data_IF_735308151083
#
_entry.id   IF_735308151083
#
_cell.length_a   1.000
_cell.length_b   1.000
_cell.length_c   1.000
_cell.angle_alpha   90.00
_cell.angle_beta   90.00
_cell.angle_gamma   90.00
#
_symmetry.space_group_name_H-M   'P 1'
#
loop_
_entity.id
_entity.type
_entity.pdbx_description
1 polymer ?
#
# COMPACT_ATOMS: atom_id res chain seq x y z
N UNK A 1 37.82 31.27 -1.05
CA UNK A 1 36.90 30.28 -1.05
C UNK A 1 35.70 29.97 -0.01
N UNK A 2 36.33 30.05 0.97
CA UNK A 2 35.34 29.18 2.55
C UNK A 2 34.53 30.85 2.93
N UNK A 3 34.48 32.18 1.98
CA UNK A 3 32.99 33.23 2.27
C UNK A 3 32.70 33.41 1.36
N UNK A 4 32.53 32.59 0.24
CA UNK A 4 31.82 33.04 -1.00
C UNK A 4 30.85 31.19 -0.85
N UNK A 5 31.38 29.99 0.13
CA UNK A 5 30.86 29.59 0.18
C UNK A 5 29.68 29.50 1.21
N UNK A 6 30.20 30.16 2.46
CA UNK A 6 29.46 30.39 3.45
C UNK A 6 28.38 31.79 3.19
N UNK A 7 28.30 31.92 2.21
CA UNK A 7 27.34 33.47 1.90
C UNK A 7 26.40 32.36 1.10
N UNK A 8 26.64 31.32 0.24
CA UNK A 8 25.86 30.68 -0.91
C UNK A 8 25.40 29.84 0.29
N UNK A 9 25.77 29.01 1.38
CA UNK A 9 25.01 28.36 1.89
C UNK A 9 23.77 29.35 3.02
N UNK A 10 24.26 30.45 3.37
CA UNK A 10 23.36 31.41 3.53
C UNK A 10 21.89 31.77 2.97
N UNK A 11 22.29 32.40 1.71
CA UNK A 11 21.66 32.45 0.66
C UNK A 11 20.39 31.18 0.24
N UNK A 12 21.38 30.20 0.36
CA UNK A 12 20.16 28.75 0.07
C UNK A 12 19.30 28.65 1.53
N UNK A 13 19.60 29.08 2.47
CA UNK A 13 18.68 29.01 3.86
C UNK A 13 17.47 29.98 3.38
N UNK A 14 17.74 30.93 3.11
CA UNK A 14 16.15 31.49 2.59
C UNK A 14 15.31 31.29 1.60
N UNK A 15 16.09 30.30 0.62
CA UNK A 15 15.02 29.53 -0.11
C UNK A 15 14.96 28.15 -0.30
N UNK A 16 15.79 27.96 1.09
CA UNK A 16 14.83 26.44 1.79
C UNK A 16 13.78 26.46 2.88
N UNK A 17 13.85 28.11 3.13
CA UNK A 17 12.74 28.88 4.02
C UNK A 17 11.53 28.84 3.48
N UNK A 18 11.23 28.74 1.68
CA UNK A 18 10.55 28.43 0.83
C UNK A 18 10.54 27.09 0.50
N UNK A 19 10.87 26.29 1.25
CA UNK A 19 10.86 25.11 1.38
C UNK A 19 8.72 24.23 1.10
N UNK A 20 8.52 25.02 0.04
CA UNK A 20 6.87 24.18 -0.50
C UNK A 20 7.22 23.19 -0.54
N UNK A 21 6.84 21.84 0.41
CA UNK A 21 6.81 20.28 0.02
C UNK A 21 5.60 20.59 -0.93
N UNK A 22 6.04 20.64 -2.38
CA UNK A 22 5.03 20.65 -3.49
C UNK A 22 4.04 18.89 -3.11
N UNK A 23 2.77 19.26 -3.21
CA UNK A 23 2.07 17.78 -3.45
C UNK A 23 1.69 17.76 -5.19
N UNK A 24 1.42 16.10 -5.00
CA UNK A 24 1.48 15.64 -6.97
C UNK A 24 -0.21 15.86 -6.95
N UNK A 25 -1.22 16.13 -6.14
CA UNK A 25 -2.37 15.37 -6.66
C UNK A 25 -3.31 16.51 -6.47
N UNK A 26 -3.21 18.18 -5.34
CA UNK A 26 -4.42 19.04 -5.35
C UNK A 26 -3.63 20.15 -5.13
N UNK A 27 -3.98 20.95 -6.43
CA UNK A 27 -2.88 22.71 -6.54
C UNK A 27 -3.52 23.46 -5.24
N UNK A 28 -2.57 23.85 -4.92
CA UNK A 28 -2.63 24.73 -3.93
C UNK A 28 -2.62 25.90 -4.10
N UNK A 29 -4.02 27.14 -3.84
CA UNK A 29 -4.50 28.49 -4.54
C UNK A 29 -4.25 28.98 -3.40
N UNK A 30 -3.82 30.89 -3.92
CA UNK A 30 -4.10 31.60 -3.17
C UNK A 30 -3.04 31.77 -2.35
N UNK A 31 -1.46 31.16 -2.54
CA UNK A 31 -0.35 31.00 -2.21
C UNK A 31 -0.04 32.68 -1.64
N UNK A 32 0.27 33.63 -2.73
CA UNK A 32 0.83 34.62 -3.00
C UNK A 32 -0.05 35.99 -2.06
N UNK A 33 -1.42 35.51 -2.63
CA UNK A 33 -2.36 36.51 -1.38
C UNK A 33 -2.41 35.83 0.37
N UNK A 34 -2.46 34.51 0.77
CA UNK A 34 -2.20 34.60 1.80
C UNK A 34 -0.93 34.32 2.22
N UNK A 35 0.29 34.85 1.77
CA UNK A 35 1.95 35.05 2.17
C UNK A 35 1.65 36.43 2.05
N UNK A 36 1.01 37.53 1.87
CA UNK A 36 0.73 38.30 2.22
C UNK A 36 -0.16 39.21 3.31
N UNK A 37 -1.46 39.00 3.07
CA UNK A 37 -2.74 38.64 3.76
C UNK A 37 -2.46 38.13 4.95
N UNK A 38 -1.68 37.07 5.33
CA UNK A 38 -1.85 36.52 6.91
C UNK A 38 -0.38 36.12 7.33
N UNK A 39 0.60 37.15 6.83
CA UNK A 39 2.08 36.57 7.24
C UNK A 39 2.62 36.51 8.78
N UNK A 40 2.14 37.55 9.32
CA UNK A 40 2.02 37.34 11.09
C UNK A 40 1.68 36.29 11.71
N UNK A 41 0.34 35.45 11.31
CA UNK A 41 -0.10 34.00 11.36
C UNK A 41 0.63 33.02 10.78
N UNK A 42 1.17 32.90 9.66
CA UNK A 42 1.84 31.98 8.96
C UNK A 42 3.17 31.90 9.83
N UNK A 43 3.83 33.69 9.99
CA UNK A 43 5.30 33.44 11.02
C UNK A 43 5.30 32.71 12.25
N UNK A 44 4.59 32.57 12.96
CA UNK A 44 3.83 32.60 14.18
C UNK A 44 3.51 30.53 14.01
N UNK A 45 3.34 29.67 12.79
CA UNK A 45 2.71 29.04 12.66
C UNK A 45 3.52 28.11 11.93
N UNK A 46 4.38 28.32 11.34
CA UNK A 46 5.99 27.97 11.02
C UNK A 46 6.98 28.00 12.40
N UNK A 47 7.08 29.03 13.00
CA UNK A 47 8.07 28.81 14.18
C UNK A 47 7.86 27.81 15.26
N UNK A 48 6.43 27.11 15.00
CA UNK A 48 6.37 25.80 15.78
C UNK A 48 6.45 24.62 14.99
N UNK A 49 6.16 24.93 13.02
CA UNK A 49 6.38 23.55 12.53
C UNK A 49 8.15 23.05 12.84
N UNK A 50 8.93 23.68 12.97
CA UNK A 50 10.36 23.42 13.21
C UNK A 50 10.45 22.81 14.12
N UNK A 51 9.74 22.62 14.97
CA UNK A 51 9.96 22.17 16.73
C UNK A 51 9.02 20.61 16.40
N UNK A 52 8.12 20.25 15.40
CA UNK A 52 7.83 18.89 15.94
C UNK A 52 8.60 17.64 15.30
N UNK A 53 8.19 16.93 16.19
CA UNK A 53 7.35 16.36 16.73
C UNK A 53 7.54 16.46 18.53
N UNK A 54 7.46 17.45 19.05
CA UNK A 54 7.16 17.81 20.17
C UNK A 54 6.48 17.91 20.40
N UNK A 55 5.46 17.20 21.79
CA UNK A 55 4.04 17.04 21.71
C UNK A 55 3.28 18.57 21.86
N UNK A 56 3.66 19.33 22.77
CA UNK A 56 3.29 21.22 22.99
C UNK A 56 3.76 21.69 21.43
N UNK A 57 4.36 21.43 20.78
CA UNK A 57 3.92 22.18 19.33
C UNK A 57 3.09 21.70 18.79
N UNK A 58 2.38 20.26 18.48
CA UNK A 58 1.68 19.64 17.76
C UNK A 58 0.16 20.35 17.97
N UNK A 59 -0.47 20.57 19.87
CA UNK A 59 -1.25 21.09 20.52
C UNK A 59 -1.42 23.05 19.03
N UNK A 60 -0.25 23.49 19.67
CA UNK A 60 0.28 24.93 19.52
C UNK A 60 -0.20 25.24 18.06
N UNK A 61 0.48 23.95 16.95
CA UNK A 61 0.17 24.14 15.73
C UNK A 61 -0.74 24.30 15.41
N UNK A 62 -1.39 22.99 15.63
CA UNK A 62 -3.27 23.07 14.93
C UNK A 62 -3.95 24.49 15.31
N UNK A 63 -3.53 25.03 16.50
CA UNK A 63 -4.17 26.22 17.12
C UNK A 63 -3.70 27.62 16.12
N UNK A 64 -2.02 27.48 15.96
CA UNK A 64 -1.88 28.37 14.66
C UNK A 64 -2.31 28.42 12.97
N UNK A 65 -2.36 27.35 12.49
CA UNK A 65 -2.88 26.75 11.69
C UNK A 65 -4.56 27.35 11.84
N UNK A 66 -5.21 26.77 12.30
CA UNK A 66 -6.73 27.22 12.84
C UNK A 66 -6.53 28.94 12.61
N UNK A 67 -5.70 29.68 12.83
CA UNK A 67 -5.44 31.24 12.80
C UNK A 67 -5.39 31.60 11.82
N UNK A 68 -4.20 30.69 10.94
CA UNK A 68 -3.96 30.90 9.06
C UNK A 68 -5.08 30.91 8.56
N UNK A 69 -5.78 29.73 8.50
CA UNK A 69 -7.19 29.79 7.91
C UNK A 69 -8.28 30.39 8.42
N UNK A 70 -8.42 31.21 9.40
CA UNK A 70 -9.35 32.03 9.51
C UNK A 70 -8.82 33.48 9.35
N UNK A 71 -7.60 33.77 8.89
CA UNK A 71 -7.61 34.93 7.95
C UNK A 71 -7.46 34.73 6.73
N UNK A 72 -7.27 33.45 6.38
CA UNK A 72 -6.69 33.37 4.65
C UNK A 72 -8.14 32.71 4.23
N UNK A 73 -9.36 32.53 5.00
CA UNK A 73 -10.83 33.03 4.85
C UNK A 73 -11.39 33.90 4.00
N UNK A 74 -11.03 34.69 4.45
CA UNK A 74 -11.59 36.34 4.59
C UNK A 74 -10.80 37.18 3.45
N UNK A 75 -9.74 36.24 2.76
CA UNK A 75 -9.17 36.75 1.88
C UNK A 75 -10.32 36.77 0.22
N UNK A 76 -10.01 37.80 -0.46
CA UNK A 76 -10.98 37.75 -2.24
C UNK A 76 -10.90 36.45 -2.93
N UNK A 77 -9.43 35.74 -2.93
CA UNK A 77 -9.44 34.80 -3.89
C UNK A 77 -9.72 33.23 -2.82
N UNK A 78 -10.06 33.14 -2.18
CA UNK A 78 -10.97 32.11 -1.51
C UNK A 78 -12.47 32.06 -1.25
N UNK A 79 -12.91 33.06 -2.00
CA UNK A 79 -14.71 33.84 -1.95
C UNK A 79 -15.07 32.39 -3.06
N UNK A 80 -16.00 31.94 -2.19
CA UNK A 80 -16.92 30.90 -2.55
C UNK A 80 -15.71 29.06 -2.79
N UNK A 81 -14.59 29.46 -2.13
CA UNK A 81 -13.79 28.32 -2.04
C UNK A 81 -14.06 27.45 -0.94
N UNK A 82 -14.10 26.37 -0.90
CA UNK A 82 -13.75 25.45 0.53
C UNK A 82 -13.23 25.37 1.64
N UNK A 83 -13.97 24.90 2.46
CA UNK A 83 -12.61 24.92 4.14
C UNK A 83 -11.67 24.39 3.51
N UNK A 84 -11.69 22.89 2.90
CA UNK A 84 -10.56 21.92 2.55
C UNK A 84 -9.73 22.99 1.56
N UNK A 85 -9.99 23.98 1.12
CA UNK A 85 -8.65 24.61 -0.52
C UNK A 85 -8.27 25.45 0.69
N UNK A 86 -9.22 25.96 1.89
CA UNK A 86 -8.37 27.05 2.66
C UNK A 86 -7.27 25.93 3.27
N UNK A 87 -7.68 25.14 4.24
CA UNK A 87 -6.76 24.44 4.93
C UNK A 87 -5.65 24.23 4.06
N UNK A 88 -5.81 23.66 2.85
CA UNK A 88 -4.63 22.84 2.01
C UNK A 88 -3.67 23.96 1.97
N UNK A 89 -3.99 25.17 1.58
CA UNK A 89 -2.76 26.65 1.30
C UNK A 89 -2.54 26.87 2.91
N UNK A 90 -3.28 26.81 3.84
CA UNK A 90 -3.10 27.38 5.37
C UNK A 90 -2.24 26.54 6.11
N UNK A 91 -2.41 25.40 6.07
CA UNK A 91 -1.84 24.00 6.82
C UNK A 91 -1.23 22.67 6.39
N UNK A 92 -0.04 22.58 7.29
CA UNK A 92 0.87 21.73 6.81
C UNK A 92 0.07 20.37 7.04
N UNK A 93 0.33 19.37 6.04
CA UNK A 93 -0.39 17.95 6.57
C UNK A 93 0.40 16.98 7.84
N UNK A 94 0.70 17.86 9.20
CA UNK A 94 1.20 17.07 10.29
C UNK A 94 0.89 15.81 10.45
N UNK A 95 -0.46 15.79 10.26
CA UNK A 95 -0.76 14.09 10.55
C UNK A 95 -0.74 13.51 9.18
N UNK A 96 -0.31 13.85 8.41
CA UNK A 96 0.13 12.73 6.92
C UNK A 96 1.48 12.42 6.85
N UNK A 97 2.08 13.32 7.55
CA UNK A 97 3.75 13.55 7.46
C UNK A 97 4.45 12.50 7.72
N UNK A 98 5.43 11.67 7.58
CA UNK A 98 6.46 10.64 8.54
C UNK A 98 7.30 11.36 8.68
N UNK A 99 7.92 11.82 10.30
CA UNK A 99 8.76 11.93 10.80
C UNK A 99 9.70 10.96 11.17
N UNK A 100 11.07 10.88 11.91
CA UNK A 100 12.26 10.39 12.07
C UNK A 100 11.88 9.40 12.75
N UNK A 101 11.06 10.40 14.08
CA UNK A 101 10.64 9.21 15.33
C UNK A 101 9.49 8.05 15.03
N UNK A 102 8.26 8.55 13.87
CA UNK A 102 7.69 7.68 13.69
C UNK A 102 8.17 6.57 13.18
N UNK A 103 9.21 6.31 11.73
CA UNK A 103 10.08 5.23 11.61
C UNK A 103 11.05 4.65 12.44
N UNK A 104 11.79 5.44 13.38
CA UNK A 104 12.65 5.07 13.89
C UNK A 104 12.24 4.68 15.39
N UNK A 105 11.26 4.91 15.87
CA UNK A 105 10.86 4.63 17.36
C UNK A 105 9.11 4.05 16.98
N UNK A 106 7.98 4.80 16.55
CA UNK A 106 6.86 4.30 16.89
C UNK A 106 6.61 2.97 16.18
N UNK A 107 7.10 2.96 14.69
CA UNK A 107 6.68 1.61 13.64
C UNK A 107 7.38 0.67 14.78
N UNK A 108 9.06 0.36 14.70
CA UNK A 108 9.24 -0.54 15.82
C UNK A 108 8.68 -1.13 16.59
N UNK A 109 7.70 -0.02 17.58
CA UNK A 109 7.15 -0.30 18.82
C UNK A 109 5.79 -1.28 18.46
N UNK A 110 5.05 -0.21 17.49
CA UNK A 110 3.94 -1.04 17.03
C UNK A 110 4.11 -2.30 16.52
N UNK A 111 5.04 -2.48 15.35
CA UNK A 111 5.59 -3.74 15.30
C UNK A 111 5.50 -5.04 16.27
N UNK A 112 6.27 -4.71 17.54
CA UNK A 112 6.32 -5.32 18.50
C UNK A 112 5.51 -5.66 19.42
N UNK A 113 4.89 -4.52 19.39
CA UNK A 113 3.17 -4.31 20.24
C UNK A 113 2.31 -5.72 19.71
N UNK A 114 2.53 -5.51 18.36
CA UNK A 114 1.39 -6.56 17.45
C UNK A 114 2.18 -7.79 17.15
N UNK A 115 3.03 -8.16 17.44
CA UNK A 115 3.70 -9.58 17.03
C UNK A 115 3.67 -10.24 18.40
N UNK A 116 2.54 -10.25 19.51
CA UNK A 116 2.18 -11.13 20.45
C UNK A 116 3.49 -11.37 21.37
N UNK A 117 4.52 -11.46 21.15
CA UNK A 117 6.24 -11.47 21.64
C UNK A 117 6.10 -11.05 23.57
N UNK A 118 5.11 -9.85 23.73
CA UNK A 118 5.12 -9.63 24.85
C UNK A 118 3.84 -9.87 25.90
N UNK A 119 4.32 -10.45 27.05
CA UNK A 119 3.24 -11.05 28.23
C UNK A 119 1.84 -10.11 28.06
N UNK A 120 2.46 -8.42 28.23
CA UNK A 120 1.17 -7.71 28.05
C UNK A 120 0.67 -7.19 26.93
N UNK A 121 0.62 -8.09 25.83
CA UNK A 121 0.14 -7.39 24.68
C UNK A 121 -0.56 -8.45 24.28
N UNK A 122 -1.14 -10.10 24.96
CA UNK A 122 -1.77 -10.43 24.25
C UNK A 122 -3.45 -10.40 23.97
N UNK A 123 -3.90 -9.78 24.34
CA UNK A 123 -4.97 -8.94 24.42
C UNK A 123 -5.34 -7.57 23.33
N UNK A 124 -4.10 -7.23 22.99
CA UNK A 124 -4.25 -6.05 21.94
C UNK A 124 -4.33 -6.49 20.48
N UNK A 125 -5.34 -5.95 19.90
CA UNK A 125 -6.08 -5.72 18.56
C UNK A 125 -5.43 -4.77 17.88
N UNK A 126 -5.37 -4.68 16.97
CA UNK A 126 -4.88 -3.79 15.78
C UNK A 126 -6.03 -2.94 15.29
N UNK A 127 -5.63 -1.80 15.55
CA UNK A 127 -7.08 -0.49 15.16
C UNK A 127 -7.46 -0.22 16.44
N UNK A 128 -7.72 -1.02 17.60
CA UNK A 128 -8.42 -0.79 18.87
C UNK A 128 -7.20 -0.31 19.92
N UNK A 129 -6.48 0.33 19.62
CA UNK A 129 -5.85 0.88 20.96
C UNK A 129 -6.62 2.41 21.34
N UNK A 130 -6.88 2.14 23.13
CA UNK A 130 -7.15 3.59 23.06
C UNK A 130 -6.29 3.93 24.16
N UNK A 131 -6.77 4.97 25.28
CA UNK A 131 -6.18 5.86 26.03
C UNK A 131 -5.84 5.32 27.33
N UNK A 132 -7.17 3.97 27.61
CA UNK A 132 -7.37 3.52 28.80
C UNK A 132 -6.24 2.03 28.80
N UNK A 133 -5.74 1.82 27.35
CA UNK A 133 -4.76 0.56 27.15
C UNK A 133 -3.50 1.02 27.61
N UNK A 134 -3.01 2.19 26.66
CA UNK A 134 -2.06 3.20 26.90
C UNK A 134 -1.90 3.31 28.15
N UNK A 135 -2.63 4.00 29.43
CA UNK A 135 -2.59 3.65 31.31
C UNK A 135 -2.69 2.59 31.67
N UNK A 136 -3.07 1.61 31.44
CA UNK A 136 -3.36 0.36 32.17
C UNK A 136 -1.58 -0.35 31.53
N UNK A 137 -1.25 -0.33 30.30
CA UNK A 137 -0.19 -1.32 30.03
C UNK A 137 0.98 0.04 30.18
N UNK A 138 1.28 0.73 30.65
CA UNK A 138 1.84 2.35 30.32
C UNK A 138 3.77 1.60 30.73
N UNK A 139 4.04 0.97 31.94
CA UNK A 139 5.40 0.49 32.01
C UNK A 139 5.64 -0.70 31.30
N UNK A 140 4.99 -1.52 30.57
CA UNK A 140 4.92 -2.64 29.78
C UNK A 140 5.46 -1.91 28.41
N UNK A 141 4.57 -1.15 27.95
CA UNK A 141 5.36 0.27 26.88
C UNK A 141 6.21 0.16 26.51
N UNK A 142 6.69 0.74 27.65
CA UNK A 142 7.66 1.98 27.86
C UNK A 142 8.97 1.11 28.10
N UNK A 143 8.96 -0.42 28.50
CA UNK A 143 9.89 -1.24 28.15
C UNK A 143 9.85 -1.84 27.31
N UNK A 144 9.26 -2.01 26.14
CA UNK A 144 8.88 -2.06 25.08
C UNK A 144 10.29 -1.30 23.84
N UNK A 145 9.85 0.04 23.96
CA UNK A 145 9.90 1.12 23.62
C UNK A 145 11.72 1.17 24.05
N UNK A 146 12.14 0.86 25.30
CA UNK A 146 13.41 0.86 25.77
C UNK A 146 14.01 0.41 25.06
N UNK A 147 13.49 -1.02 24.12
CA UNK A 147 14.56 -1.92 23.70
C UNK A 147 14.31 -1.87 22.11
N UNK A 148 13.38 -0.73 21.67
CA UNK A 148 13.12 -1.17 20.25
C UNK A 148 13.80 0.88 19.68
N UNK A 149 13.90 1.60 20.34
CA UNK A 149 14.25 2.81 20.26
C UNK A 149 15.63 3.31 20.63
N UNK A 150 15.94 4.11 20.20
CA UNK A 150 17.65 4.74 20.36
C UNK A 150 17.17 5.33 21.90
N UNK A 151 18.45 5.94 22.34
CA UNK A 151 18.29 6.95 23.69
C UNK A 151 17.52 7.60 23.68
N UNK A 152 17.70 9.03 22.51
CA UNK A 152 17.17 9.79 22.64
C UNK A 152 15.70 10.37 22.31
N UNK A 153 15.48 8.98 21.63
CA UNK A 153 13.74 9.10 21.25
C UNK A 153 13.49 8.45 22.17
N UNK A 154 13.76 7.16 23.32
CA UNK A 154 13.20 6.54 24.38
C UNK A 154 13.07 8.42 25.18
N UNK A 155 14.04 8.31 25.84
CA UNK A 155 13.64 9.26 26.72
C UNK A 155 12.56 10.62 26.80
N UNK A 156 12.51 11.23 25.36
CA UNK A 156 11.69 11.64 25.27
C UNK A 156 10.29 10.96 24.93
N UNK A 157 9.99 9.97 24.60
CA UNK A 157 8.88 9.07 24.50
C UNK A 157 8.29 8.66 25.88
N UNK A 158 9.54 8.50 27.09
CA UNK A 158 9.16 8.41 28.04
C UNK A 158 8.82 9.54 29.02
N UNK A 159 9.74 10.86 28.89
CA UNK A 159 9.12 12.32 29.23
C UNK A 159 7.64 12.50 28.75
N UNK A 160 7.41 12.35 27.20
CA UNK A 160 6.22 12.79 27.43
C UNK A 160 5.00 11.87 26.94
N UNK A 161 4.99 10.71 27.70
CA UNK A 161 4.43 9.84 27.40
C UNK A 161 2.96 9.62 27.88
N UNK A 162 2.04 10.40 28.42
CA UNK A 162 0.88 9.92 29.01
C UNK A 162 0.07 11.20 28.21
N UNK A 163 1.14 12.44 27.54
CA UNK A 163 0.62 13.66 27.17
C UNK A 163 0.41 12.98 25.02
N UNK A 164 1.71 12.22 24.74
CA UNK A 164 1.66 11.43 23.31
C UNK A 164 0.82 10.90 23.26
N UNK A 165 -0.05 9.80 24.08
CA UNK A 165 -0.74 8.72 24.02
C UNK A 165 -2.09 9.33 24.34
N UNK A 166 -2.43 10.52 24.66
CA UNK A 166 -3.85 11.20 24.71
C UNK A 166 -3.60 11.72 23.03
N UNK A 167 -2.74 12.73 22.98
CA UNK A 167 -2.75 12.93 21.15
C UNK A 167 -3.03 12.17 20.36
N UNK A 168 -2.21 10.58 20.94
CA UNK A 168 -2.56 9.41 19.14
C UNK A 168 -4.13 8.80 19.38
N UNK A 169 -4.55 9.19 20.99
CA UNK A 169 -5.40 8.36 21.12
C UNK A 169 -7.19 9.00 20.65
N UNK A 170 -7.04 10.62 21.30
CA UNK A 170 -7.82 11.49 20.89
C UNK A 170 -8.68 11.82 19.38
N UNK A 171 -9.71 11.49 19.33
CA UNK A 171 -10.03 11.36 17.96
C UNK A 171 -10.74 13.08 18.34
N UNK A 172 -10.61 13.76 17.00
CA UNK A 172 -11.01 15.00 16.94
C UNK A 172 -12.57 15.16 16.99
N UNK A 173 -13.20 15.99 17.46
CA UNK A 173 -14.21 15.89 18.15
C UNK A 173 -15.38 16.34 17.27
N UNK A 174 -14.76 17.26 16.08
CA UNK A 174 -15.44 16.95 14.65
C UNK A 174 -14.28 16.52 13.64
N UNK A 175 -15.11 15.32 13.25
CA UNK A 175 -14.79 15.35 11.26
C UNK A 175 -14.31 16.48 10.75
N UNK A 176 -13.52 16.81 9.97
CA UNK A 176 -13.72 18.13 9.04
C UNK A 176 -12.93 17.64 7.61
N UNK A 177 -12.60 15.86 7.72
CA UNK A 177 -12.42 15.27 6.76
C UNK A 177 -11.18 15.58 6.06
N UNK A 178 -10.09 16.19 6.70
CA UNK A 178 -9.04 16.81 6.48
C UNK A 178 -7.98 15.90 7.10
N UNK A 179 -7.88 14.76 7.96
CA UNK A 179 -7.32 13.52 7.97
C UNK A 179 -5.67 14.14 8.40
N UNK A 180 -5.89 15.57 8.91
CA UNK A 180 -4.81 15.93 9.71
C UNK A 180 -4.29 16.02 10.95
N UNK A 181 -4.84 14.75 11.71
CA UNK A 181 -4.78 15.14 13.02
C UNK A 181 -3.42 14.03 13.10
N UNK A 182 -2.95 14.28 14.68
CA UNK A 182 -2.05 13.23 15.21
C UNK A 182 -2.58 11.96 15.47
N UNK A 183 -4.04 11.97 15.66
CA UNK A 183 -5.12 10.47 15.87
C UNK A 183 -4.96 9.66 14.50
N UNK A 184 -5.34 10.50 13.69
CA UNK A 184 -5.23 9.93 11.94
C UNK A 184 -4.14 9.19 11.66
N UNK A 185 -3.10 9.66 11.91
CA UNK A 185 -1.67 9.35 11.51
C UNK A 185 -1.56 8.04 12.49
N UNK A 186 -1.35 8.46 13.72
CA UNK A 186 -1.29 6.71 14.49
C UNK A 186 -2.44 5.72 13.83
N UNK A 187 -3.25 6.04 13.86
CA UNK A 187 -4.47 4.80 13.45
C UNK A 187 -3.85 4.36 11.76
N UNK A 188 -3.60 5.38 10.62
CA UNK A 188 -2.74 5.39 9.53
C UNK A 188 -1.35 4.10 9.69
N UNK A 189 -0.46 4.35 11.29
CA UNK A 189 0.55 3.64 11.41
C UNK A 189 0.09 2.31 11.98
N UNK A 190 -0.88 1.94 12.52
CA UNK A 190 -1.11 0.84 12.73
C UNK A 190 -1.75 0.15 11.78
N UNK A 191 -2.02 0.44 11.02
CA UNK A 191 -2.90 -0.20 9.70
C UNK A 191 -1.64 -0.68 8.79
N UNK A 192 -0.47 -0.07 8.95
CA UNK A 192 0.55 0.11 7.91
C UNK A 192 0.98 -1.40 8.52
N UNK A 193 1.39 -1.86 9.89
CA UNK A 193 2.18 -2.95 10.05
C UNK A 193 1.50 -4.10 9.85
N UNK A 194 -0.01 -4.20 9.31
CA UNK A 194 -0.82 -5.55 8.95
C UNK A 194 -0.55 -5.60 7.37
N UNK A 195 -0.30 -4.35 6.81
CA UNK A 195 -0.01 -3.83 5.01
C UNK A 195 1.55 -4.53 4.80
N UNK A 196 2.32 -4.35 6.06
CA UNK A 196 3.80 -4.92 5.97
C UNK A 196 3.29 -6.50 6.16
N UNK A 197 2.93 -6.83 7.04
CA UNK A 197 2.78 -8.71 7.32
C UNK A 197 2.08 -8.98 6.02
N UNK A 198 1.17 -8.72 5.44
CA UNK A 198 0.52 -9.09 4.33
C UNK A 198 1.59 -9.53 3.34
N UNK A 199 2.43 -8.16 2.88
CA UNK A 199 3.50 -7.95 1.97
C UNK A 199 4.73 -9.20 2.72
N UNK A 200 5.02 -9.23 3.92
CA UNK A 200 5.77 -10.39 3.54
C UNK A 200 5.72 -11.83 3.45
N UNK A 201 4.13 -11.78 4.25
CA UNK A 201 4.05 -13.66 3.84
C UNK A 201 3.37 -13.52 2.44
N UNK A 202 2.64 -12.86 1.71
CA UNK A 202 2.73 -13.14 0.29
C UNK A 202 4.53 -13.10 -0.65
N UNK A 203 5.46 -12.27 -0.04
CA UNK A 203 6.69 -12.57 -0.64
C UNK A 203 7.46 -14.20 -0.33
N UNK A 204 6.82 -14.62 0.31
CA UNK A 204 7.34 -15.64 1.21
C UNK A 204 6.49 -16.74 0.81
N UNK A 205 5.74 -16.95 0.59
CA UNK A 205 4.67 -18.30 0.46
C UNK A 205 4.56 -18.75 -1.40
N UNK A 206 5.21 -19.75 -1.39
CA UNK A 206 4.82 -20.37 -2.92
C UNK A 206 3.36 -19.87 -3.63
N UNK A 207 3.31 -19.60 -4.85
CA UNK A 207 2.08 -19.26 -5.82
C UNK A 207 0.92 -20.40 -5.51
N UNK A 208 1.75 -21.82 -5.98
CA UNK A 208 1.33 -22.92 -5.93
C UNK A 208 0.37 -23.70 -4.46
N UNK A 209 0.89 -22.86 -3.54
CA UNK A 209 0.36 -23.17 -1.98
C UNK A 209 -1.38 -22.84 -1.78
N UNK A 210 -1.76 -21.39 -3.14
CA UNK A 210 -3.36 -21.26 -3.06
C UNK A 210 -3.87 -21.94 -3.68
N UNK A 211 -3.55 -23.28 -4.46
CA UNK A 211 -4.07 -24.43 -4.43
C UNK A 211 -4.77 -25.12 -3.76
N UNK A 212 -4.15 -25.45 -2.74
CA UNK A 212 -4.41 -25.60 -1.54
C UNK A 212 -5.05 -24.98 -0.17
N UNK A 213 -6.82 -24.25 -0.27
CA UNK A 213 -7.14 -23.30 0.53
C UNK A 213 -7.47 -24.00 1.48
N UNK A 214 -7.11 -25.00 2.12
CA UNK A 214 -7.16 -25.43 3.89
C UNK A 214 -5.84 -25.57 3.86
N UNK A 215 -4.69 -24.93 3.64
CA UNK A 215 -3.57 -24.59 4.29
C UNK A 215 -3.42 -23.33 4.62
N UNK A 216 -2.98 -23.68 6.38
CA UNK A 216 -2.74 -22.71 7.44
C UNK A 216 -2.26 -21.32 6.66
N UNK A 217 -0.92 -21.75 6.02
CA UNK A 217 -0.42 -20.18 5.55
C UNK A 217 -1.06 -19.36 4.53
N UNK A 218 -2.11 -20.17 3.49
CA UNK A 218 -2.94 -19.54 2.68
C UNK A 218 -4.23 -19.01 3.59
N UNK A 219 -4.75 -19.74 4.15
CA UNK A 219 -6.19 -19.13 5.59
C UNK A 219 -5.32 -17.68 5.98
N UNK A 220 -4.21 -17.65 6.78
CA UNK A 220 -3.39 -16.54 7.47
C UNK A 220 -3.34 -15.70 6.21
N UNK A 221 -3.23 -15.84 4.90
CA UNK A 221 -2.86 -14.32 4.27
C UNK A 221 -4.59 -13.95 3.83
N UNK A 222 -5.70 -15.01 3.82
CA UNK A 222 -6.76 -14.37 4.09
C UNK A 222 -7.38 -14.08 4.62
N UNK A 223 -7.08 -13.71 5.94
CA UNK A 223 -7.41 -13.45 7.61
C UNK A 223 -6.59 -12.05 7.08
N UNK A 224 -5.22 -12.14 7.09
CA UNK A 224 -4.63 -10.78 7.05
C UNK A 224 -5.33 -9.75 5.62
N UNK A 225 -5.66 -10.10 4.54
CA UNK A 225 -6.06 -9.27 3.62
C UNK A 225 -7.72 -8.62 4.53
N UNK A 226 -8.35 -9.66 5.17
CA UNK A 226 -9.43 -9.01 5.51
C UNK A 226 -9.12 -8.08 6.62
N UNK A 227 -8.53 -8.54 7.54
CA UNK A 227 -7.80 -7.32 8.64
C UNK A 227 -7.66 -5.86 7.72
N UNK A 228 -6.45 -6.22 7.17
CA UNK A 228 -6.40 -5.16 6.72
C UNK A 228 -7.18 -4.35 5.73
N UNK A 229 -8.04 -4.91 4.69
CA UNK A 229 -9.36 -4.42 4.34
C UNK A 229 -9.82 -3.05 5.60
N UNK A 230 -10.76 -4.03 6.78
CA UNK A 230 -11.40 -3.45 7.58
C UNK A 230 -10.06 -2.53 8.58
N UNK A 231 -9.14 -2.79 8.62
CA UNK A 231 -8.24 -1.29 9.22
C UNK A 231 -8.27 -0.07 8.41
N UNK A 232 -7.85 -0.12 6.77
CA UNK A 232 -7.72 0.75 5.84
C UNK A 232 -9.08 1.61 5.44
N UNK A 233 -10.44 0.37 5.76
CA UNK A 233 -11.39 1.15 5.43
C UNK A 233 -12.45 2.64 6.91
N UNK A 234 -11.36 1.92 8.05
CA UNK A 234 -11.91 3.05 9.23
C UNK A 234 -10.74 3.89 9.33
N UNK A 235 -9.50 4.08 8.26
CA UNK A 235 -8.61 5.17 8.17
C UNK A 235 -8.59 6.37 7.90
N UNK A 236 -9.16 7.35 7.82
CA UNK A 236 -8.77 8.94 7.51
C UNK A 236 -8.27 8.72 6.03
N UNK A 237 -6.99 8.92 6.71
CA UNK A 237 -5.50 9.27 5.33
C UNK A 237 -5.46 8.19 4.58
N UNK A 238 -5.82 7.13 4.76
CA UNK A 238 -6.47 6.06 3.52
C UNK A 238 -7.23 6.32 2.13
N UNK A 239 -8.00 7.39 2.92
CA UNK A 239 -9.18 7.79 1.78
C UNK A 239 -8.97 8.98 1.37
N UNK A 240 -7.29 9.48 1.09
CA UNK A 240 -6.55 10.63 0.28
C UNK A 240 -5.65 9.88 -0.37
N UNK A 241 -4.85 9.10 0.33
CA UNK A 241 -3.59 8.84 -0.50
C UNK A 241 -3.56 8.01 -1.79
N UNK A 242 -3.08 7.24 -2.88
CA UNK A 242 -3.16 6.22 -3.58
C UNK A 242 -2.79 5.30 -3.44
N UNK A 243 -1.85 4.87 -2.20
CA UNK A 243 -1.64 3.87 -1.19
C UNK A 243 -2.92 2.77 -0.85
N UNK A 244 -4.16 3.99 -1.10
CA UNK A 244 -4.94 3.05 -1.09
C UNK A 244 -5.76 1.81 -1.47
N UNK A 245 -5.36 2.47 -3.21
CA UNK A 245 -5.37 1.72 -4.43
C UNK A 245 -4.44 0.41 -4.28
N UNK A 246 -3.30 0.35 -4.21
CA UNK A 246 -2.28 -0.67 -4.52
C UNK A 246 -2.99 -1.82 -3.72
N UNK A 247 -2.60 -2.07 -2.67
CA UNK A 247 -2.50 -3.31 -1.37
C UNK A 247 -4.50 -3.50 -1.63
N UNK A 248 -5.28 -2.58 -1.45
CA UNK A 248 -6.69 -3.14 -1.87
C UNK A 248 -6.83 -3.88 -3.42
N UNK A 249 -6.27 -3.36 -4.23
CA UNK A 249 -6.25 -4.06 -5.46
C UNK A 249 -5.71 -5.23 -5.89
N UNK A 250 -4.23 -5.22 -5.18
CA UNK A 250 -3.39 -7.02 -4.84
C UNK A 250 -4.75 -7.83 -4.20
N UNK A 251 -5.05 -7.34 -3.56
CA UNK A 251 -6.12 -7.94 -2.53
C UNK A 251 -6.94 -8.76 -3.39
N UNK A 252 -7.81 -7.85 -4.05
CA UNK A 252 -9.02 -7.82 -4.55
C UNK A 252 -8.52 -8.60 -5.73
N UNK A 253 -7.61 -8.37 -6.40
CA UNK A 253 -7.07 -9.35 -7.39
C UNK A 253 -6.96 -10.71 -6.98
N UNK A 254 -6.08 -10.96 -5.91
CA UNK A 254 -6.32 -12.22 -5.50
C UNK A 254 -7.00 -12.91 -5.45
N UNK A 255 -8.43 -12.29 -4.69
CA UNK A 255 -9.43 -12.92 -4.02
C UNK A 255 -9.94 -13.33 -5.38
N UNK A 256 -10.62 -12.40 -6.17
CA UNK A 256 -11.25 -12.92 -7.26
C UNK A 256 -10.45 -13.55 -8.36
N UNK A 257 -9.03 -13.95 -8.14
CA UNK A 257 -8.13 -14.72 -9.67
C UNK A 257 -9.09 -16.18 -8.62
N UNK A 258 -8.69 -16.51 -7.37
CA UNK A 258 -8.67 -17.92 -6.59
C UNK A 258 -9.77 -18.86 -7.34
N UNK A 259 -10.81 -18.36 -7.71
CA UNK A 259 -11.86 -19.23 -8.25
C UNK A 259 -11.77 -19.73 -9.82
N UNK A 260 -10.79 -18.43 -10.79
CA UNK A 260 -10.48 -18.74 -11.79
C UNK A 260 -9.29 -19.45 -11.66
N UNK A 261 -8.33 -19.38 -10.83
CA UNK A 261 -6.78 -20.35 -10.91
C UNK A 261 -7.36 -21.96 -11.04
N UNK A 262 -8.65 -21.71 -9.60
CA UNK A 262 -8.98 -23.21 -9.61
C UNK A 262 -9.58 -23.74 -10.69
N UNK A 263 -10.67 -23.39 -11.24
CA UNK A 263 -11.04 -23.69 -12.65
C UNK A 263 -10.05 -24.07 -13.69
N UNK A 264 -9.02 -23.29 -13.83
CA UNK A 264 -7.93 -22.91 -15.19
C UNK A 264 -7.46 -24.95 -14.75
N UNK A 265 -6.75 -24.71 -13.45
CA UNK A 265 -5.95 -26.03 -12.88
C UNK A 265 -6.68 -27.54 -12.95
N UNK A 266 -7.83 -27.45 -12.47
CA UNK A 266 -9.09 -28.37 -13.12
C UNK A 266 -8.82 -28.85 -14.18
N UNK A 267 -8.91 -27.87 -15.76
CA UNK A 267 -8.97 -27.97 -16.89
C UNK A 267 -7.46 -28.59 -17.28
N UNK A 268 -6.58 -27.97 -16.85
CA UNK A 268 -5.00 -28.17 -17.23
C UNK A 268 -4.01 -28.38 -15.89
N UNK A 269 -4.22 -29.62 -15.58
CA UNK A 269 -3.57 -30.11 -14.31
C UNK A 269 -2.27 -30.28 -14.65
N UNK A 270 -1.68 -30.38 -16.01
CA UNK A 270 -0.07 -30.71 -16.00
C UNK A 270 0.77 -28.86 -15.95
N UNK A 271 -0.20 -27.78 -15.71
CA UNK A 271 0.45 -26.60 -14.95
C UNK A 271 1.06 -26.99 -13.81
N UNK A 272 0.55 -27.43 -12.80
CA UNK A 272 0.92 -27.63 -11.67
C UNK A 272 2.28 -28.40 -11.91
N UNK A 273 2.62 -29.19 -13.10
CA UNK A 273 3.68 -29.45 -12.31
C UNK A 273 5.20 -28.69 -13.32
N UNK A 274 4.81 -27.60 -13.89
CA UNK A 274 5.57 -26.77 -14.39
C UNK A 274 6.72 -25.87 -12.81
N UNK A 275 7.81 -26.18 -13.46
CA UNK A 275 8.81 -25.82 -12.63
C UNK A 275 8.93 -23.93 -11.85
N UNK A 276 8.38 -23.55 -13.06
CA UNK A 276 8.54 -22.16 -13.43
C UNK A 276 7.59 -21.38 -12.20
N UNK A 277 6.05 -22.66 -12.18
CA UNK A 277 5.17 -21.99 -11.45
C UNK A 277 5.31 -22.08 -9.42
N UNK A 278 6.13 -23.38 -9.33
CA UNK A 278 6.54 -24.04 -8.13
C UNK A 278 7.58 -23.03 -7.64
N UNK A 279 8.76 -21.87 -8.35
CA UNK A 279 9.72 -21.15 -7.71
C UNK A 279 9.08 -19.70 -7.53
N UNK A 280 8.17 -19.48 -7.75
CA UNK A 280 7.23 -18.08 -8.13
C UNK A 280 6.73 -18.30 -6.58
N UNK A 281 6.45 -16.75 -6.30
CA UNK A 281 5.63 -16.43 -4.58
C UNK A 281 4.05 -16.29 -4.93
N UNK A 282 3.21 -15.90 -4.08
CA UNK A 282 2.35 -15.15 -4.20
C UNK A 282 2.27 -13.75 -4.69
N UNK A 283 3.11 -13.10 -4.34
CA UNK A 283 3.36 -12.09 -4.67
C UNK A 283 3.97 -11.27 -6.06
N UNK A 284 4.94 -12.09 -6.35
CA UNK A 284 5.27 -11.77 -7.80
C UNK A 284 4.15 -12.37 -8.73
N UNK A 285 3.48 -13.83 -8.67
CA UNK A 285 2.55 -14.42 -9.21
C UNK A 285 1.20 -13.22 -9.61
N UNK A 286 0.60 -12.20 -8.25
CA UNK A 286 0.14 -11.24 -8.47
C UNK A 286 0.02 -10.28 -9.01
N UNK A 287 1.17 -9.57 -8.64
CA UNK A 287 1.87 -8.01 -9.15
C UNK A 287 1.38 -8.60 -10.29
N UNK A 288 1.84 -9.34 -11.16
CA UNK A 288 2.37 -9.18 -12.57
C UNK A 288 0.43 -9.23 -13.16
N UNK A 289 -0.30 -9.99 -12.84
CA UNK A 289 -1.99 -10.19 -12.17
C UNK A 289 -2.52 -8.84 -12.24
N UNK A 290 -2.34 -7.79 -11.22
CA UNK A 290 -2.91 -6.25 -10.93
C UNK A 290 -1.87 -5.45 -12.45
N UNK A 291 -1.06 -6.01 -12.76
CA UNK A 291 -0.85 -4.76 -13.96
C UNK A 291 -1.06 -4.76 -14.90
N UNK A 292 -1.36 -6.34 -15.49
CA UNK A 292 -2.07 -6.59 -16.83
C UNK A 292 -3.51 -5.96 -16.54
N UNK A 293 -3.92 -6.23 -15.15
CA UNK A 293 -5.59 -5.56 -14.96
C UNK A 293 -5.67 -4.12 -15.20
N UNK A 294 -5.09 -3.45 -14.79
CA UNK A 294 -4.49 -1.75 -14.94
C UNK A 294 -4.09 -1.39 -16.46
N UNK A 295 -3.41 -1.89 -17.47
CA UNK A 295 -2.78 -1.53 -18.03
C UNK A 295 -3.72 -1.98 -19.53
N UNK A 296 -3.78 -3.24 -19.83
CA UNK A 296 -4.50 -4.51 -20.37
C UNK A 296 -6.06 -4.01 -20.46
N UNK A 297 -6.61 -3.51 -19.39
CA UNK A 297 -8.34 -3.83 -19.79
C UNK A 297 -8.51 -5.11 -19.49
N UNK A 298 -7.73 -6.05 -19.42
CA UNK A 298 -8.33 -7.63 -19.39
C UNK A 298 -9.26 -8.18 -18.38
N UNK A 299 -10.04 -8.71 -18.27
CA UNK A 299 -10.59 -9.47 -17.52
C UNK A 299 -10.29 -10.92 -17.25
N UNK A 300 -9.05 -11.59 -17.73
CA UNK A 300 -8.42 -12.33 -17.85
C UNK A 300 -7.20 -12.72 -17.85
N UNK A 301 -6.26 -12.37 -17.10
CA UNK A 301 -4.95 -11.49 -17.04
C UNK A 301 -4.60 -13.14 -16.64
N UNK A 302 -4.93 -14.47 -15.86
CA UNK A 302 -4.46 -15.16 -15.40
C UNK A 302 -3.28 -16.09 -16.14
N UNK A 303 -3.78 -16.90 -17.49
CA UNK A 303 -3.20 -17.16 -18.79
C UNK A 303 -1.90 -16.59 -19.10
N UNK A 304 -2.23 -15.32 -19.58
CA UNK A 304 -0.86 -14.53 -19.74
C UNK A 304 -0.32 -14.72 -19.36
N UNK A 305 -0.26 -14.40 -17.78
CA UNK A 305 0.72 -14.18 -16.39
C UNK A 305 1.51 -15.87 -16.44
N UNK A 306 0.77 -16.80 -16.81
CA UNK A 306 1.06 -18.12 -16.48
C UNK A 306 2.38 -18.08 -17.77
N UNK A 307 1.62 -17.50 -18.78
CA UNK A 307 2.58 -17.74 -20.12
C UNK A 307 3.79 -17.08 -20.13
N UNK A 308 3.47 -15.99 -19.42
CA UNK A 308 5.17 -15.03 -19.13
C UNK A 308 5.96 -15.61 -18.11
N UNK A 309 5.77 -16.29 -16.99
CA UNK A 309 6.69 -17.14 -16.46
C UNK A 309 7.07 -18.62 -17.02
N UNK A 310 6.36 -19.31 -17.74
CA UNK A 310 6.61 -20.77 -18.24
C UNK A 310 6.85 -20.81 -19.16
N UNK A 311 7.31 -19.74 -20.47
CA UNK A 311 6.96 -19.76 -21.82
C UNK A 311 8.12 -20.95 -22.49
N UNK A 312 8.99 -20.92 -21.72
CA UNK A 312 9.93 -22.30 -21.70
C UNK A 312 9.00 -23.45 -21.76
N UNK A 313 8.88 -23.58 -20.16
CA UNK A 313 8.13 -25.30 -20.37
C UNK A 313 7.23 -25.63 -21.11
N UNK A 314 6.27 -24.41 -21.32
CA UNK A 314 4.96 -24.58 -22.16
C UNK A 314 5.57 -24.94 -23.69
N UNK A 315 6.35 -23.83 -24.58
CA UNK A 315 6.78 -24.49 -25.42
C UNK A 315 7.79 -25.75 -25.59
N UNK A 316 8.37 -26.63 -25.17
CA UNK A 316 8.86 -27.67 -24.91
C UNK A 316 7.91 -28.45 -24.49
N UNK A 317 6.77 -28.85 -23.81
CA UNK A 317 5.61 -29.57 -24.00
C UNK A 317 4.82 -29.39 -25.40
N UNK A 318 4.95 -28.49 -26.20
CA UNK A 318 4.61 -28.46 -27.56
C UNK A 318 5.16 -28.88 -28.12
N UNK A 319 6.56 -29.06 -28.02
CA UNK A 319 7.65 -29.08 -29.24
C UNK A 319 7.81 -31.22 -28.77
N UNK A 320 7.19 -31.38 -27.86
CA UNK A 320 7.33 -32.67 -27.98
C UNK A 320 5.69 -33.34 -27.86
N UNK A 321 4.84 -32.85 -28.57
CA UNK A 321 3.81 -33.46 -29.11
C UNK A 321 4.07 -33.57 -30.72
N UNK A 322 3.70 -34.55 -30.98
CA UNK A 322 3.50 -34.78 -32.72
C UNK A 322 1.53 -34.73 -32.10
N UNK A 323 1.41 -33.29 -31.80
CA UNK A 323 -0.12 -33.06 -31.61
C UNK A 323 -0.83 -33.80 -32.79
N UNK A 324 -1.80 -34.97 -33.18
CA UNK A 324 -2.73 -35.54 -33.40
C UNK A 324 -3.97 -34.60 -32.49
N UNK A 325 -4.48 -33.08 -33.04
CA UNK A 325 -5.58 -32.72 -32.71
C UNK A 325 -6.65 -33.53 -33.14
N UNK A 326 -7.50 -34.32 -32.97
CA UNK A 326 -8.37 -35.31 -32.91
C UNK A 326 -9.54 -34.39 -32.40
N UNK A 327 -11.04 -34.42 -33.33
CA UNK A 327 -11.98 -33.38 -32.09
C UNK A 327 -12.48 -34.47 -31.41
N UNK A 328 -12.99 -33.65 -30.37
CA UNK A 328 -14.04 -34.14 -29.30
C UNK A 328 -15.28 -34.13 -29.68
N UNK A 329 -15.71 -35.80 -29.99
CA UNK A 329 -16.57 -36.16 -30.67
C UNK A 329 -17.84 -36.05 -30.27
N UNK A 330 -18.12 -34.99 -28.77
CA UNK A 330 -19.36 -34.27 -28.24
C UNK A 330 -19.67 -32.72 -28.74
N UNK A 331 -20.76 -33.01 -29.46
CA UNK A 331 -21.92 -31.81 -29.60
C UNK A 331 -21.81 -31.49 -31.19
N UNK A 332 -21.01 -32.00 -32.41
CA UNK A 332 -21.40 -31.78 -33.47
C UNK A 332 -21.33 -32.43 -35.01
N UNK A 333 -21.44 -32.92 -35.68
CA UNK A 333 -20.79 -33.43 -36.61
C UNK A 333 -20.34 -32.84 -37.89
N UNK A 334 -19.56 -32.14 -37.45
CA UNK A 334 -18.31 -31.54 -38.41
C UNK A 334 -17.11 -32.43 -38.65
N UNK A 335 -16.67 -32.70 -40.03
CA UNK A 335 -15.32 -33.20 -40.63
C UNK A 335 -14.51 -33.64 -39.74
N UNK A 336 -14.12 -34.44 -39.68
CA UNK A 336 -12.73 -34.74 -39.28
C UNK A 336 -11.17 -34.37 -39.33
N UNK A 337 -10.56 -33.31 -38.97
CA UNK A 337 -9.89 -32.52 -38.63
C UNK A 337 -8.81 -32.94 -37.92
N UNK A 338 -7.92 -33.65 -39.01
CA UNK A 338 -6.24 -34.09 -38.10
C UNK A 338 -5.70 -32.45 -38.22
N UNK A 339 -4.42 -32.71 -37.27
CA UNK A 339 -4.05 -31.20 -37.42
C UNK A 339 -2.31 -32.26 -36.78
N UNK A 340 -1.52 -31.60 -38.15
CA UNK A 340 0.07 -32.37 -37.63
C UNK A 340 0.69 -31.11 -37.70
N UNK A 341 2.12 -31.27 -36.90
CA UNK A 341 2.97 -30.40 -37.03
C UNK A 341 4.43 -31.01 -37.28
N UNK A 342 5.32 -30.47 -38.60
CA UNK A 342 6.23 -31.02 -38.49
C UNK A 342 7.68 -29.94 -39.18
N UNK A 343 8.63 -30.58 -38.77
CA UNK A 343 9.81 -29.54 -39.09
C UNK A 343 10.36 -30.58 -40.25
N UNK A 344 10.01 -29.44 -41.41
CA UNK A 344 11.22 -30.17 -42.92
C UNK A 344 12.45 -30.40 -42.55
N UNK A 345 13.04 -30.68 -43.53
CA UNK A 345 14.56 -31.09 -43.72
C UNK A 345 15.65 -29.75 -43.50
N UNK A 346 14.73 -28.96 -43.96
CA UNK A 346 15.84 -27.23 -43.73
C UNK A 346 15.26 -26.77 -42.74
N UNK A 347 14.67 -27.67 -41.36
CA UNK A 347 13.93 -26.91 -40.47
C UNK A 347 13.32 -25.73 -40.20
N UNK A 348 12.60 -25.62 -41.08
CA UNK A 348 11.21 -24.59 -41.18
C UNK A 348 10.25 -25.94 -40.74
N UNK A 349 9.15 -24.76 -40.05
CA UNK A 349 8.15 -25.28 -39.19
C UNK A 349 6.64 -24.93 -40.59
N UNK A 350 6.44 -26.24 -40.67
CA UNK A 350 5.15 -26.59 -41.89
C UNK A 350 3.97 -26.83 -40.89
N UNK A 351 3.04 -26.19 -41.11
CA UNK A 351 1.48 -26.64 -40.67
C UNK A 351 0.56 -27.48 -41.76
N UNK A 352 0.20 -28.48 -41.40
CA UNK A 352 -0.62 -28.80 -42.07
C UNK A 352 -2.06 -29.49 -41.35
N UNK A 353 -3.17 -29.17 -41.88
CA UNK A 353 -4.97 -29.27 -41.53
C UNK A 353 -5.46 -29.73 -42.70
N UNK A 354 -5.73 -31.59 -42.68
CA UNK A 354 -6.36 -32.65 -43.06
C UNK A 354 -7.44 -32.96 -42.49
N UNK A 355 -8.55 -32.84 -43.68
CA UNK A 355 -10.03 -32.90 -44.11
C UNK A 355 -10.35 -34.05 -44.45
N UNK A 356 -10.95 -34.78 -42.98
CA UNK A 356 -11.50 -36.23 -43.96
C UNK A 356 -12.82 -35.87 -44.01
N UNK A 357 -13.48 -36.48 -45.56
CA UNK A 357 -14.60 -36.18 -45.63
C UNK A 357 -15.50 -37.57 -46.01
N UNK A 358 -16.11 -38.29 -45.02
CA UNK A 358 -16.45 -39.34 -45.48
C UNK A 358 -17.95 -39.49 -46.49
N UNK A 359 -17.86 -38.46 -47.37
CA UNK A 359 -18.95 -38.77 -48.25
C UNK A 359 -18.15 -39.21 -49.60
N UNK A 360 -16.83 -39.64 -49.58
CA UNK A 360 -16.22 -40.16 -51.33
C UNK A 360 -16.01 -41.60 -50.82
N UNK A 361 -16.57 -42.66 -50.83
CA UNK A 361 -16.93 -43.85 -51.26
C UNK A 361 -18.28 -44.30 -52.66
#
# INVERSE_FOLDING_TARGET
>A
MQLIFNLFISLLITNLVDSYIRRDDDPEICIAETDNGCRAQLEKKNAMYYKIPTNCVLKNYTEQCQNVMKCASGLECFKGKSEKEVFLTSCDEVGARRYTFDSTCMAPFLKKLFDGGHNCTGDIIVGNLSSQIFKTQKLCFLNIVKNVCDTENFNFFQKNYDELMELYTTKPAVDDGFCASPNDKFNKMQCEYLVGEFRSKTMTIPFLSITNQSNAAVQEVFELIKQTQNCLDNVCLFQRVNEKTSSRMFAATLQSSLTNLTKIFKLRPRLLEYSCLTKITINEFFSEVSICTMFDKKDNCIMPTITKFCQEEILADFGNLEVSVGPRKEVYNTPDFEFAMFRDNKKKRRFVFTMKDDKLI
#
